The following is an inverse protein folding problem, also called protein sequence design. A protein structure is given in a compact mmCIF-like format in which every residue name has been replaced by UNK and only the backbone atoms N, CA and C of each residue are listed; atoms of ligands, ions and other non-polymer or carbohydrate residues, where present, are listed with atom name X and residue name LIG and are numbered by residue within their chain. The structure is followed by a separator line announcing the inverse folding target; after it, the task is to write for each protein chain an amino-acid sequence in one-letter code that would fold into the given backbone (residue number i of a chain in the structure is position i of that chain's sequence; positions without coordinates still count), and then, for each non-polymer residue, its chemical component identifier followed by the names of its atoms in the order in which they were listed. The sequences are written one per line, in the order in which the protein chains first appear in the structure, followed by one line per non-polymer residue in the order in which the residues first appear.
data_IF_856242780327
#
_entry.id   IF_856242780327
#
_cell.length_a   1.000
_cell.length_b   1.000
_cell.length_c   1.000
_cell.angle_alpha   90.00
_cell.angle_beta   90.00
_cell.angle_gamma   90.00
#
_symmetry.space_group_name_H-M   'P 1'
#
loop_
_entity.id
_entity.type
_entity.pdbx_description
1 polymer ?
#
# COMPACT_ATOMS: atom_id res chain seq x y z
N UNK A 1 4.77 17.87 1.41
CA UNK A 1 3.82 18.49 1.38
C UNK A 1 4.00 19.67 2.88
N UNK A 2 4.51 20.15 3.04
CA UNK A 2 4.49 21.56 4.13
C UNK A 2 2.84 21.40 4.72
N UNK A 3 2.23 20.86 6.27
CA UNK A 3 1.18 21.02 6.28
C UNK A 3 1.15 21.80 8.15
N UNK A 4 0.26 22.56 8.14
CA UNK A 4 -0.32 23.43 9.28
C UNK A 4 -1.66 22.70 9.94
N UNK A 5 -1.62 21.55 11.18
CA UNK A 5 -2.21 21.25 11.55
C UNK A 5 -1.44 21.47 13.16
N UNK A 6 -3.04 21.27 13.98
CA UNK A 6 -2.60 21.27 16.04
C UNK A 6 -1.48 19.89 16.40
N UNK A 7 -1.20 18.87 15.66
CA UNK A 7 -0.33 18.21 16.26
C UNK A 7 0.87 17.91 15.46
N UNK A 8 0.81 18.54 14.29
CA UNK A 8 2.51 18.88 13.54
C UNK A 8 2.19 20.41 12.55
N UNK A 9 2.81 21.22 12.91
CA UNK A 9 3.21 22.63 12.40
C UNK A 9 4.39 22.31 11.28
N UNK A 10 4.95 21.60 10.51
CA UNK A 10 6.02 21.41 9.54
C UNK A 10 5.93 23.01 8.48
N UNK A 11 4.71 23.72 8.17
CA UNK A 11 4.57 24.76 7.83
C UNK A 11 5.61 26.14 8.57
N UNK A 12 5.03 26.24 9.89
CA UNK A 12 5.39 27.43 10.79
C UNK A 12 7.07 27.09 10.94
N UNK A 13 7.22 25.08 11.23
CA UNK A 13 8.76 25.16 11.67
C UNK A 13 9.27 25.32 10.12
N UNK A 14 9.12 25.52 8.84
CA UNK A 14 9.97 25.55 8.08
C UNK A 14 10.08 27.01 7.35
N UNK A 15 8.94 27.69 8.01
CA UNK A 15 8.78 29.29 7.96
C UNK A 15 10.32 29.78 9.14
N UNK A 16 10.26 29.46 10.15
CA UNK A 16 10.85 29.37 11.33
C UNK A 16 12.89 29.01 11.01
N UNK A 17 12.97 28.19 10.22
CA UNK A 17 13.60 27.23 9.36
C UNK A 17 14.83 27.89 8.77
N UNK A 18 13.76 28.48 7.66
CA UNK A 18 14.34 29.32 6.31
C UNK A 18 14.42 30.54 6.08
N UNK A 19 13.41 31.58 6.93
CA UNK A 19 13.16 32.99 6.96
C UNK A 19 12.13 32.97 6.08
N UNK A 20 11.16 32.13 5.21
CA UNK A 20 10.34 32.49 4.28
C UNK A 20 9.09 32.75 4.74
N UNK A 21 7.91 33.38 4.66
CA UNK A 21 6.90 33.93 5.05
C UNK A 21 6.28 32.33 4.48
N UNK A 22 5.21 32.04 5.52
CA UNK A 22 4.35 30.82 4.90
C UNK A 22 3.64 31.07 3.82
N UNK A 23 2.86 32.21 3.28
CA UNK A 23 2.44 32.35 1.84
C UNK A 23 3.25 32.34 0.70
N UNK A 24 5.06 32.49 1.08
CA UNK A 24 5.36 31.82 0.55
C UNK A 24 5.96 30.73 -0.18
N UNK A 25 5.98 30.09 1.32
CA UNK A 25 6.28 28.11 1.40
C UNK A 25 4.88 27.56 0.81
N UNK A 26 3.53 27.95 0.95
CA UNK A 26 2.35 27.87 0.12
C UNK A 26 2.18 27.78 -1.29
N UNK A 27 3.04 28.91 -1.78
CA UNK A 27 2.86 29.39 -3.34
C UNK A 27 3.93 28.72 -4.33
N UNK A 28 5.41 29.14 -3.31
CA UNK A 28 6.01 29.13 -4.26
C UNK A 28 6.87 27.35 -3.80
N UNK A 29 6.97 26.63 -5.48
CA UNK A 29 7.23 25.73 -5.38
C UNK A 29 8.91 25.31 -5.00
N UNK A 30 9.88 26.48 -5.27
CA UNK A 30 11.05 26.08 -5.19
C UNK A 30 11.44 26.25 -3.32
N UNK A 31 10.72 27.45 -2.93
CA UNK A 31 10.44 27.78 -1.45
C UNK A 31 9.51 26.58 -0.60
N UNK A 32 8.55 25.70 -1.15
CA UNK A 32 8.02 25.10 -0.78
C UNK A 32 9.13 23.56 -0.49
N UNK A 33 9.80 23.16 -1.49
CA UNK A 33 11.27 22.04 -1.48
C UNK A 33 11.66 22.31 -0.37
N UNK A 34 12.52 23.25 -0.39
CA UNK A 34 13.49 24.20 0.63
C UNK A 34 13.16 24.10 2.09
N UNK A 35 11.93 23.89 2.38
CA UNK A 35 11.19 24.20 3.50
C UNK A 35 11.08 22.99 3.95
N UNK A 36 10.51 21.88 3.11
CA UNK A 36 10.79 20.64 3.60
C UNK A 36 11.84 20.33 4.08
N UNK A 37 12.92 20.28 2.92
CA UNK A 37 14.27 19.56 2.99
C UNK A 37 15.02 20.60 4.39
N UNK A 38 14.89 21.85 4.77
CA UNK A 38 15.11 22.48 5.72
C UNK A 38 14.28 21.49 6.96
N UNK A 39 12.93 21.03 7.09
CA UNK A 39 12.93 20.52 8.42
C UNK A 39 12.91 18.81 8.22
N UNK A 40 13.37 18.57 7.64
CA UNK A 40 13.62 17.39 7.62
C UNK A 40 15.70 17.37 7.86
N UNK A 41 16.26 18.45 7.71
CA UNK A 41 17.36 18.43 8.19
C UNK A 41 17.51 19.03 9.79
N UNK A 42 16.54 19.35 10.25
CA UNK A 42 16.27 19.86 11.44
C UNK A 42 16.23 18.45 12.22
N UNK A 43 14.96 17.36 11.73
CA UNK A 43 14.57 16.43 12.92
C UNK A 43 15.66 15.63 12.29
N UNK A 44 17.18 15.35 11.71
CA UNK A 44 18.15 14.58 11.61
C UNK A 44 19.29 15.35 12.66
N UNK A 45 19.29 16.34 13.16
CA UNK A 45 19.93 17.25 13.81
C UNK A 45 21.68 16.93 13.38
N UNK A 46 22.36 17.15 14.09
CA UNK A 46 23.71 17.64 13.68
C UNK A 46 24.10 16.07 13.00
N UNK A 47 23.81 15.14 12.54
CA UNK A 47 24.35 14.26 11.98
C UNK A 47 23.59 13.57 10.90
N UNK A 48 23.85 14.22 9.57
CA UNK A 48 22.74 13.81 8.38
C UNK A 48 23.09 12.01 7.89
N UNK A 49 22.43 11.31 7.80
CA UNK A 49 22.50 10.34 7.05
C UNK A 49 23.20 10.27 5.85
N UNK A 50 24.73 9.14 5.34
CA UNK A 50 25.04 9.29 4.45
C UNK A 50 24.32 7.98 3.25
N UNK A 51 23.34 7.37 3.21
CA UNK A 51 22.53 6.94 2.45
C UNK A 51 21.27 7.10 2.27
N UNK A 52 20.64 7.28 1.57
CA UNK A 52 19.29 6.91 1.27
C UNK A 52 18.21 6.38 2.73
N UNK A 53 18.73 4.73 2.85
CA UNK A 53 18.09 3.95 4.11
C UNK A 53 18.10 4.56 5.15
N UNK A 54 19.38 5.55 5.65
CA UNK A 54 19.07 6.11 7.36
C UNK A 54 18.41 7.38 6.88
N UNK A 55 17.33 7.87 6.35
CA UNK A 55 16.52 8.17 6.06
C UNK A 55 15.11 8.25 6.48
N UNK A 56 15.14 6.81 6.45
CA UNK A 56 13.62 6.11 6.41
C UNK A 56 12.93 7.06 7.54
N UNK A 57 13.61 6.43 9.22
CA UNK A 57 13.24 7.01 10.51
C UNK A 57 13.16 8.54 10.61
N UNK A 58 13.63 9.41 10.07
CA UNK A 58 13.35 10.67 9.97
C UNK A 58 12.56 11.06 8.47
N UNK A 59 12.16 10.16 8.13
CA UNK A 59 11.21 10.76 7.08
C UNK A 59 9.80 9.84 7.34
N UNK A 60 9.53 9.37 8.27
CA UNK A 60 8.66 8.62 9.36
C UNK A 60 8.40 9.40 10.12
N UNK A 61 9.17 10.49 10.99
CA UNK A 61 8.95 11.32 11.61
C UNK A 61 8.55 12.77 11.16
N UNK A 62 9.23 13.11 10.12
CA UNK A 62 8.62 13.88 9.54
C UNK A 62 7.08 14.01 9.10
N UNK A 63 6.90 13.16 8.70
CA UNK A 63 5.20 12.72 8.66
C UNK A 63 4.68 11.89 9.18
N UNK A 64 3.18 11.52 9.49
CA UNK A 64 2.37 10.83 10.49
C UNK A 64 2.91 9.59 10.56
N UNK A 65 4.04 9.19 10.19
CA UNK A 65 4.53 7.43 10.27
C UNK A 65 5.11 7.25 9.46
N UNK A 66 4.95 5.50 9.65
CA UNK A 66 6.19 4.83 8.95
C UNK A 66 5.09 4.54 7.38
N UNK A 67 3.82 4.39 7.00
CA UNK A 67 2.91 4.73 5.87
C UNK A 67 3.30 5.82 4.60
N UNK A 68 4.19 6.73 5.75
CA UNK A 68 4.29 7.60 4.27
C UNK A 68 6.09 7.56 4.12
N UNK A 69 6.78 7.39 4.75
CA UNK A 69 8.18 6.72 5.00
C UNK A 69 8.17 5.54 3.77
N UNK A 70 7.53 4.92 3.83
CA UNK A 70 7.21 3.49 3.00
C UNK A 70 6.76 3.55 1.80
N UNK A 71 5.91 4.83 1.58
CA UNK A 71 5.44 5.57 0.38
C UNK A 71 6.18 6.28 -0.39
N UNK A 72 7.42 6.75 0.13
CA UNK A 72 8.60 7.68 0.09
C UNK A 72 9.22 6.31 -0.45
N UNK A 73 9.90 5.91 0.06
CA UNK A 73 11.13 4.56 -0.29
C UNK A 73 10.37 3.63 -1.89
N UNK A 74 9.21 3.47 -1.54
CA UNK A 74 8.61 3.20 -2.52
C UNK A 74 8.70 4.07 -4.08
N UNK A 75 7.98 5.05 -3.89
CA UNK A 75 8.37 6.16 -4.86
C UNK A 75 9.68 6.22 -5.71
N UNK A 76 10.65 6.46 -4.69
CA UNK A 76 12.40 6.24 -5.01
C UNK A 76 12.69 5.21 -5.71
N UNK A 77 12.01 3.78 -5.24
CA UNK A 77 13.04 2.10 -6.37
C UNK A 77 11.69 2.26 -7.19
N UNK A 78 10.48 2.73 -7.84
CA UNK A 78 10.18 2.61 -8.54
C UNK A 78 10.36 3.87 -9.80
N UNK A 79 10.92 5.08 -9.08
CA UNK A 79 10.81 6.30 -9.81
C UNK A 79 9.67 6.83 -10.22
N UNK A 80 8.71 8.18 -10.20
CA UNK A 80 8.19 8.76 -10.77
C UNK A 80 8.24 9.74 -12.04
N UNK A 81 7.06 9.90 -12.77
CA UNK A 81 7.04 10.65 -13.92
C UNK A 81 5.68 11.19 -13.79
N UNK A 82 5.74 12.94 -13.89
CA UNK A 82 4.66 13.50 -13.92
C UNK A 82 4.85 14.85 -14.44
N UNK A 83 3.66 14.97 -15.42
CA UNK A 83 3.46 16.42 -16.21
C UNK A 83 2.57 17.12 -15.33
N UNK A 84 3.16 18.59 -15.09
CA UNK A 84 2.10 19.96 -14.45
C UNK A 84 1.18 20.08 -15.09
N UNK A 85 0.09 21.19 -14.68
CA UNK A 85 -0.76 21.90 -15.23
C UNK A 85 -0.17 22.72 -16.58
N UNK A 86 1.18 23.15 -16.11
CA UNK A 86 1.53 24.26 -16.61
C UNK A 86 2.42 23.38 -18.10
N UNK A 87 2.38 21.91 -18.15
CA UNK A 87 3.17 21.13 -19.07
C UNK A 87 4.61 20.87 -18.73
N UNK A 88 5.10 21.09 -17.83
CA UNK A 88 6.51 20.85 -17.28
C UNK A 88 6.72 19.49 -17.38
N UNK A 89 7.66 18.72 -17.59
CA UNK A 89 7.67 17.27 -16.77
C UNK A 89 8.64 17.04 -16.22
N UNK A 90 8.38 16.68 -14.54
CA UNK A 90 8.99 15.88 -13.55
C UNK A 90 9.50 14.61 -13.86
N UNK A 91 10.65 14.54 -13.97
CA UNK A 91 11.49 12.63 -13.97
C UNK A 91 11.92 12.41 -12.33
N UNK A 92 11.79 11.62 -11.79
CA UNK A 92 12.54 11.19 -10.70
C UNK A 92 12.65 9.07 -11.14
N UNK A 93 13.89 9.47 -11.37
CA UNK A 93 14.43 8.17 -12.05
C UNK A 93 14.21 7.15 -10.40
N UNK A 94 14.56 6.40 -10.71
CA UNK A 94 14.58 5.03 -9.55
C UNK A 94 15.61 4.77 -9.22
N UNK A 95 15.48 4.53 -7.80
CA UNK A 95 16.83 4.37 -7.18
C UNK A 95 17.33 3.19 -6.72
N UNK A 96 18.16 2.34 -6.22
CA UNK A 96 18.58 1.17 -5.68
C UNK A 96 18.30 1.25 -4.16
N UNK A 97 17.06 1.27 -4.06
CA UNK A 97 17.09 1.43 -2.75
C UNK A 97 16.09 0.38 -1.95
N UNK A 98 16.51 -0.14 -0.33
CA UNK A 98 15.40 -0.90 0.57
C UNK A 98 14.18 -0.46 0.87
N UNK A 99 13.08 -0.54 0.25
CA UNK A 99 12.05 -0.50 0.69
C UNK A 99 11.56 -0.60 2.02
N UNK A 100 11.67 0.38 2.95
CA UNK A 100 12.10 -0.30 4.44
C UNK A 100 10.52 -1.10 4.89
N UNK A 101 10.62 -2.19 5.25
CA UNK A 101 9.32 -2.94 5.46
C UNK A 101 8.58 -1.83 6.96
N UNK A 102 7.58 -1.53 7.35
CA UNK A 102 7.25 -0.92 8.58
C UNK A 102 7.37 -1.56 9.39
N UNK A 103 7.83 -1.66 10.12
CA UNK A 103 8.40 -2.51 11.62
C UNK A 103 8.42 -4.22 10.91
N UNK A 104 10.03 -4.25 11.08
CA UNK A 104 10.44 -5.75 11.45
C UNK A 104 10.03 -5.24 12.51
N UNK A 105 8.96 -6.77 13.29
CA UNK A 105 8.43 -5.97 14.37
C UNK A 105 9.65 -6.47 15.81
N UNK A 106 9.78 -5.47 16.32
CA UNK A 106 10.21 -5.47 17.39
C UNK A 106 9.23 -6.10 18.55
N UNK A 107 9.27 -7.65 18.77
CA UNK A 107 8.92 -8.00 19.38
C UNK A 107 8.49 -7.05 21.15
N UNK A 108 7.51 -6.53 20.92
CA UNK A 108 6.54 -6.65 21.88
C UNK A 108 5.88 -7.49 22.54
N UNK A 109 5.47 -8.25 23.04
CA UNK A 109 4.46 -9.24 23.45
C UNK A 109 2.91 -8.80 23.37
N UNK A 110 2.10 -9.22 21.80
CA UNK A 110 0.63 -8.67 22.21
C UNK A 110 0.72 -8.54 20.69
N UNK A 111 1.51 -8.19 20.26
CA UNK A 111 1.56 -7.69 18.29
C UNK A 111 0.97 -8.32 17.73
N UNK A 112 -0.03 -8.65 16.83
CA UNK A 112 0.04 -9.99 15.81
C UNK A 112 0.56 -9.51 14.66
N UNK A 113 1.04 -11.00 14.21
CA UNK A 113 1.80 -10.51 12.94
C UNK A 113 0.84 -10.89 11.78
N UNK A 114 1.03 -10.46 10.50
CA UNK A 114 0.77 -10.75 9.46
C UNK A 114 0.89 -11.92 9.15
N UNK A 115 -0.02 -12.71 8.55
CA UNK A 115 -0.36 -14.29 8.34
C UNK A 115 1.18 -14.49 6.89
N UNK A 116 0.92 -13.39 6.27
CA UNK A 116 2.12 -13.59 5.24
C UNK A 116 3.41 -12.75 5.73
N UNK A 117 4.67 -13.05 6.24
CA UNK A 117 5.45 -12.91 6.72
C UNK A 117 6.49 -11.21 6.40
N UNK A 118 5.62 -11.39 4.58
CA UNK A 118 6.29 -10.27 3.76
C UNK A 118 5.06 -8.85 4.13
N UNK A 119 4.29 -9.32 4.27
CA UNK A 119 2.82 -8.15 4.40
C UNK A 119 3.08 -7.03 5.65
N UNK A 120 2.82 -5.93 5.98
CA UNK A 120 2.95 -5.53 7.27
C UNK A 120 1.46 -5.71 7.94
N UNK A 121 0.79 -5.60 9.41
CA UNK A 121 0.08 -5.66 9.54
C UNK A 121 -1.15 -4.64 9.71
N UNK A 122 -2.42 -4.13 9.50
CA UNK A 122 -2.89 -2.78 9.21
C UNK A 122 -4.33 -3.34 9.69
N UNK A 123 -5.17 -3.69 10.40
CA UNK A 123 -6.41 -4.05 10.67
C UNK A 123 -7.33 -3.04 10.44
N UNK A 124 -8.41 -4.08 9.78
CA UNK A 124 -9.85 -3.16 9.19
C UNK A 124 -10.40 -2.91 10.69
N UNK A 125 -11.52 -2.46 10.99
CA UNK A 125 -11.95 -1.92 11.92
C UNK A 125 -12.83 -3.28 12.10
N UNK A 126 -13.27 -3.73 13.30
CA UNK A 126 -13.94 -5.27 13.55
C UNK A 126 -14.67 -5.07 13.27
N UNK A 127 -15.58 -3.90 12.55
CA UNK A 127 -17.61 -3.77 12.36
C UNK A 127 -17.13 -3.87 10.81
N UNK A 128 -15.99 -4.31 9.97
CA UNK A 128 -15.81 -4.78 8.76
C UNK A 128 -15.62 -5.78 7.63
N UNK A 129 -15.59 -6.72 8.89
CA UNK A 129 -15.23 -8.16 8.62
C UNK A 129 -15.78 -9.38 9.56
N UNK A 130 -16.05 -10.59 9.21
CA UNK A 130 -16.99 -11.87 10.19
C UNK A 130 -15.40 -12.49 10.83
N UNK A 131 -15.36 -12.80 12.23
CA UNK A 131 -14.53 -12.94 12.87
C UNK A 131 -14.88 -14.88 12.70
N UNK A 132 -14.68 -15.25 12.03
CA UNK A 132 -15.02 -16.71 11.54
C UNK A 132 -14.24 -17.88 12.00
N UNK A 133 -12.82 -17.57 11.91
CA UNK A 133 -11.72 -18.62 12.08
C UNK A 133 -12.44 -19.99 11.45
N UNK A 134 -12.09 -19.39 10.22
CA UNK A 134 -12.37 -20.65 9.32
C UNK A 134 -10.97 -21.30 8.82
N UNK A 135 -11.51 -22.83 9.03
CA UNK A 135 -9.96 -24.02 8.58
C UNK A 135 -9.26 -23.71 7.38
N UNK A 136 -8.26 -24.46 7.21
CA UNK A 136 -7.79 -23.66 5.65
C UNK A 136 -8.71 -24.63 4.62
N UNK A 137 -9.24 -25.71 4.89
CA UNK A 137 -9.99 -26.47 3.76
C UNK A 137 -11.02 -25.31 3.54
N UNK A 138 -11.91 -24.28 3.66
CA UNK A 138 -12.42 -23.29 3.65
C UNK A 138 -12.43 -22.49 2.84
N UNK A 139 -10.96 -22.67 2.15
CA UNK A 139 -10.07 -21.43 1.64
C UNK A 139 -9.96 -21.87 0.12
N UNK A 140 -11.25 -21.64 -0.50
CA UNK A 140 -11.25 -22.07 -2.29
C UNK A 140 -10.63 -20.98 -3.65
N UNK A 141 -10.63 -19.97 -2.94
CA UNK A 141 -10.62 -19.01 -3.92
C UNK A 141 -9.72 -17.96 -3.98
N UNK A 142 -9.05 -16.91 -4.42
CA UNK A 142 -8.38 -15.91 -4.64
C UNK A 142 -8.92 -15.03 -5.49
N UNK A 143 -9.80 -13.69 -4.94
CA UNK A 143 -10.34 -13.18 -5.65
C UNK A 143 -9.58 -11.60 -5.74
N UNK A 144 -9.22 -11.00 -6.67
CA UNK A 144 -8.53 -10.38 -7.33
C UNK A 144 -9.49 -8.96 -7.70
N UNK A 145 -8.89 -7.26 -6.82
CA UNK A 145 -9.31 -6.13 -7.01
C UNK A 145 -8.66 -4.85 -7.53
N UNK A 146 -9.04 -4.24 -7.68
CA UNK A 146 -8.39 -2.78 -7.78
C UNK A 146 -8.97 -2.08 -7.38
N UNK A 147 -8.12 -0.66 -6.24
CA UNK A 147 -8.84 -0.03 -4.97
C UNK A 147 -9.55 0.84 -5.82
N UNK A 148 -9.48 1.20 -7.15
CA UNK A 148 -9.72 3.04 -8.13
C UNK A 148 -9.02 4.00 -6.72
N UNK A 149 -7.87 3.73 -6.37
CA UNK A 149 -7.02 4.33 -5.17
C UNK A 149 -5.76 4.07 -5.22
N UNK A 150 -5.27 5.06 -4.26
CA UNK A 150 -3.78 4.88 -3.69
C UNK A 150 -3.79 3.63 -2.15
N UNK A 151 -2.97 3.09 -2.26
CA UNK A 151 -3.43 2.34 -1.21
C UNK A 151 -3.67 2.81 -0.07
N UNK A 152 -3.31 3.54 0.22
CA UNK A 152 -3.87 4.33 1.66
C UNK A 152 -4.96 4.57 1.71
N UNK A 153 -5.72 4.80 0.72
CA UNK A 153 -7.27 5.05 0.37
C UNK A 153 -7.73 4.03 0.78
N UNK A 154 -7.77 2.40 0.19
CA UNK A 154 -8.14 0.85 0.76
C UNK A 154 -8.08 1.29 2.33
N UNK A 155 -7.07 1.57 2.87
CA UNK A 155 -6.34 1.04 4.13
C UNK A 155 -7.54 1.31 5.38
N UNK A 156 -7.63 3.46 4.95
CA UNK A 156 -8.27 4.49 5.50
C UNK A 156 -9.90 3.61 5.42
N UNK A 157 -10.31 3.16 4.55
CA UNK A 157 -11.51 3.26 4.19
C UNK A 157 -12.07 1.70 5.04
N UNK A 158 -11.10 0.63 4.77
CA UNK A 158 -11.46 -0.58 5.68
C UNK A 158 -11.14 -0.31 7.36
N UNK A 159 -10.52 0.91 7.79
CA UNK A 159 -10.41 1.32 8.92
C UNK A 159 -11.82 2.13 9.55
N UNK A 160 -12.16 2.66 8.86
CA UNK A 160 -13.64 3.23 9.00
C UNK A 160 -14.32 2.54 9.25
N UNK A 161 -14.80 2.26 10.62
CA UNK A 161 -16.38 1.52 10.95
C UNK A 161 -17.31 1.25 10.31
N UNK A 162 -17.83 2.61 9.57
CA UNK A 162 -19.00 2.75 9.14
C UNK A 162 -18.86 2.40 7.08
N UNK A 163 -18.09 1.53 7.09
CA UNK A 163 -17.81 1.52 5.70
C UNK A 163 -18.00 -0.26 5.22
N UNK A 164 -18.73 -1.02 6.02
CA UNK A 164 -18.99 -2.34 5.44
C UNK A 164 -18.07 -2.84 4.52
N UNK A 165 -16.72 -2.69 4.47
CA UNK A 165 -16.05 -3.79 3.81
C UNK A 165 -14.85 -3.74 4.06
N UNK A 166 -14.16 -4.65 3.87
CA UNK A 166 -12.89 -5.40 3.67
C UNK A 166 -12.12 -6.01 3.07
N UNK A 167 -10.60 -6.17 2.95
CA UNK A 167 -10.42 -7.21 2.08
C UNK A 167 -9.09 -7.80 3.07
N UNK A 168 -8.47 -8.69 2.40
CA UNK A 168 -7.72 -9.64 3.63
C UNK A 168 -5.95 -8.57 2.98
N UNK A 169 -5.73 -8.59 1.69
CA UNK A 169 -4.44 -7.58 1.57
C UNK A 169 -4.98 -6.18 0.71
N UNK A 170 -3.51 -5.67 0.65
CA UNK A 170 -3.83 -4.50 -0.16
C UNK A 170 -1.96 -4.47 -0.86
N UNK A 171 -1.89 -4.53 -1.91
CA UNK A 171 -0.61 -4.25 -3.20
C UNK A 171 -0.35 -2.93 -3.41
N UNK A 172 0.49 -2.26 -3.06
CA UNK A 172 1.02 -1.05 -3.43
C UNK A 172 1.34 -1.21 -4.58
N UNK A 173 1.91 -0.54 -5.46
CA UNK A 173 2.18 -0.29 -7.09
C UNK A 173 3.95 -0.68 -7.34
N UNK A 174 4.53 -0.34 -6.09
CA UNK A 174 5.62 -0.60 -5.35
C UNK A 174 6.02 -1.84 -4.77
N UNK A 175 4.80 -3.06 -4.94
CA UNK A 175 4.66 -4.02 -4.49
C UNK A 175 4.98 -4.58 -3.07
N UNK A 176 4.83 -3.28 -2.40
CA UNK A 176 4.34 -3.43 -0.39
C UNK A 176 3.58 -4.02 -0.55
N UNK A 177 3.33 -5.05 0.47
CA UNK A 177 2.07 -5.53 0.56
C UNK A 177 1.53 -5.15 2.32
N UNK A 178 -0.10 -5.09 2.48
CA UNK A 178 -0.64 -4.89 4.18
C UNK A 178 -1.72 -5.63 3.74
N UNK A 179 -1.72 -6.61 5.27
CA UNK A 179 -2.55 -7.27 5.99
C UNK A 179 -3.41 -6.79 6.38
N UNK A 180 -5.05 -6.35 6.02
CA UNK A 180 -6.37 -5.59 7.11
C UNK A 180 -7.46 -6.93 7.79
N UNK A 181 -7.22 -7.98 7.29
CA UNK A 181 -8.18 -8.69 8.07
C UNK A 181 -7.00 -10.37 7.80
N UNK A 182 -7.38 -11.15 8.74
CA UNK A 182 -7.11 -12.01 8.72
C UNK A 182 -7.23 -13.66 7.69
N UNK A 183 -6.24 -14.78 7.44
CA UNK A 183 -7.15 -15.26 6.22
C UNK A 183 -7.78 -16.36 6.87
N UNK A 184 -7.98 -16.76 8.25
CA UNK A 184 -8.83 -17.11 9.05
C UNK A 184 -10.29 -16.37 9.31
N UNK A 185 -10.40 -15.08 9.25
CA UNK A 185 -11.23 -14.66 9.23
C UNK A 185 -12.63 -14.28 7.74
N UNK A 186 -13.30 -13.10 7.41
CA UNK A 186 -14.17 -13.13 6.96
C UNK A 186 -14.13 -12.15 6.06
N UNK A 187 -13.46 -11.31 5.13
CA UNK A 187 -13.25 -10.09 4.86
C UNK A 187 -14.37 -9.86 4.29
N UNK A 188 -15.35 -8.83 3.69
CA UNK A 188 -16.47 -8.03 3.10
C UNK A 188 -16.02 -7.75 1.97
N UNK A 189 -16.01 -8.60 0.74
CA UNK A 189 -14.83 -8.06 -0.40
C UNK A 189 -15.59 -8.26 -1.91
N UNK A 190 -15.76 -9.09 -1.71
CA UNK A 190 -16.70 -10.10 -3.12
C UNK A 190 -18.22 -9.70 -3.57
N UNK A 191 -18.53 -8.54 -2.73
CA UNK A 191 -20.44 -8.41 -3.02
C UNK A 191 -20.91 -9.45 -3.23
N UNK A 192 -20.51 -10.84 -2.64
CA UNK A 192 -21.12 -11.76 -2.81
C UNK A 192 -20.34 -12.92 -1.11
N UNK A 193 -21.79 -13.17 -0.63
CA UNK A 193 -21.42 -13.67 0.74
C UNK A 193 -20.87 -15.00 0.48
N UNK A 194 -21.51 -15.97 -0.21
CA UNK A 194 -20.74 -17.49 -0.72
C UNK A 194 -19.18 -17.23 -1.54
N UNK A 195 -18.79 -16.00 -1.77
CA UNK A 195 -17.27 -15.55 -2.16
C UNK A 195 -16.64 -15.19 -1.05
N UNK A 196 -17.11 -14.27 -0.40
CA UNK A 196 -16.48 -13.69 0.72
C UNK A 196 -16.17 -14.79 1.62
N UNK A 197 -17.27 -15.72 2.25
CA UNK A 197 -16.76 -17.18 3.10
C UNK A 197 -15.43 -18.13 2.71
N UNK A 198 -15.20 -17.70 1.19
CA UNK A 198 -14.53 -19.06 0.50
C UNK A 198 -13.48 -18.55 -0.37
N UNK A 199 -13.15 -17.02 0.35
CA UNK A 199 -11.85 -16.78 -0.54
C UNK A 199 -10.93 -15.77 0.23
N UNK A 200 -9.98 -15.60 -0.04
CA UNK A 200 -8.77 -14.65 0.07
C UNK A 200 -9.06 -13.26 -0.61
N UNK A 201 -9.47 -11.70 -0.67
CA UNK A 201 -9.72 -10.65 -1.47
C UNK A 201 -7.98 -10.14 -1.18
N UNK A 202 -7.55 -9.83 -2.39
CA UNK A 202 -6.55 -9.16 -2.58
C UNK A 202 -6.76 -7.82 -3.21
N UNK A 203 -6.09 -6.48 -2.40
CA UNK A 203 -6.64 -5.26 -3.47
C UNK A 203 -5.57 -4.89 -3.99
N UNK A 204 -5.23 -4.05 -5.50
CA UNK A 204 -4.04 -3.11 -5.80
C UNK A 204 -4.43 -2.22 -6.13
N UNK A 205 -3.50 -1.50 -5.45
CA UNK A 205 -3.62 0.08 -5.17
C UNK A 205 -3.35 0.51 -7.48
N UNK A 206 -4.19 1.46 -7.29
CA UNK A 206 -4.16 2.37 -8.82
C UNK A 206 -5.84 2.14 -9.16
N UNK A 207 -5.89 2.49 -10.47
CA UNK A 207 -6.91 2.61 -11.34
C UNK A 207 -7.45 1.64 -12.03
N UNK A 208 -8.29 0.86 -12.46
CA UNK A 208 -8.63 -0.33 -13.32
C UNK A 208 -9.04 0.25 -15.12
N UNK A 209 -8.85 1.48 -15.06
CA UNK A 209 -9.03 1.85 -16.68
C UNK A 209 -7.78 2.31 -16.72
N UNK A 210 -6.85 2.57 -16.19
CA UNK A 210 -5.58 2.92 -16.05
C UNK A 210 -4.40 1.68 -16.31
N UNK A 211 -4.05 1.36 -17.60
CA UNK A 211 -2.76 0.89 -18.16
C UNK A 211 -1.60 0.36 -16.88
N UNK A 212 -1.17 1.96 -16.79
CA UNK A 212 -0.25 2.03 -15.79
C UNK A 212 -0.31 1.72 -14.30
N UNK A 213 -1.58 1.34 -14.04
CA UNK A 213 -2.24 0.61 -12.40
C UNK A 213 -0.80 -0.22 -12.24
N UNK A 214 -0.58 -1.90 -13.18
CA UNK A 214 -0.32 -2.99 -13.21
C UNK A 214 0.97 -2.88 -13.43
N UNK A 215 1.94 -2.59 -12.65
CA UNK A 215 3.53 -2.06 -12.39
C UNK A 215 3.84 -4.08 -12.34
N UNK A 216 5.66 -3.63 -12.54
CA UNK A 216 6.08 -5.39 -12.67
C UNK A 216 5.89 -5.68 -11.40
N UNK A 217 6.20 -4.78 -10.26
CA UNK A 217 6.62 -4.59 -8.93
C UNK A 217 5.51 -5.28 -8.19
N UNK A 218 4.18 -4.81 -8.49
CA UNK A 218 3.09 -5.13 -8.10
C UNK A 218 2.77 -6.49 -8.34
N UNK A 219 2.92 -6.75 -9.77
CA UNK A 219 2.80 -8.28 -10.17
C UNK A 219 3.36 -9.44 -9.67
N UNK A 220 4.77 -9.33 -9.69
CA UNK A 220 5.41 -9.95 -8.65
C UNK A 220 5.42 -10.03 -7.29
N UNK A 221 5.28 -9.05 -6.28
CA UNK A 221 4.62 -9.34 -4.97
C UNK A 221 3.21 -9.72 -5.00
N UNK A 222 2.51 -9.66 -5.45
CA UNK A 222 0.91 -10.26 -5.18
C UNK A 222 0.89 -11.50 -5.98
N UNK A 223 1.59 -11.73 -6.74
CA UNK A 223 1.76 -13.28 -7.26
C UNK A 223 2.95 -14.31 -6.38
N UNK A 224 3.68 -13.60 -5.41
CA UNK A 224 4.14 -14.28 -4.46
C UNK A 224 3.47 -14.42 -3.37
N UNK A 225 2.53 -13.72 -3.16
CA UNK A 225 1.94 -13.57 -1.66
C UNK A 225 0.43 -14.79 -2.20
N UNK A 226 -0.02 -14.44 -3.70
CA UNK A 226 -1.02 -15.57 -4.19
C UNK A 226 -0.13 -17.64 -4.57
N UNK A 227 1.38 -17.16 -4.29
CA UNK A 227 1.68 -18.46 -4.11
C UNK A 227 1.38 -19.31 -3.11
N UNK A 228 2.13 -18.08 -2.24
CA UNK A 228 1.97 -18.86 -0.68
C UNK A 228 0.46 -19.15 0.04
N UNK A 229 -0.45 -18.42 -0.71
CA UNK A 229 -1.49 -18.59 -0.13
C UNK A 229 -2.39 -20.02 -1.30
N UNK A 230 -2.01 -19.96 -2.24
CA UNK A 230 -2.27 -21.26 -3.23
C UNK A 230 -1.85 -22.60 -2.53
N UNK A 231 -0.23 -22.40 -1.62
CA UNK A 231 0.30 -23.53 -0.94
C UNK A 231 -0.40 -24.24 -0.07
N UNK A 232 0.02 -22.85 1.13
CA UNK A 232 -0.73 -23.09 2.24
C UNK A 232 -2.09 -23.41 2.18
N UNK A 233 -3.27 -23.06 1.73
CA UNK A 233 -4.49 -23.22 1.90
C UNK A 233 -5.48 -24.28 0.49
N UNK A 234 -4.20 -25.09 -0.37
CA UNK A 234 -4.01 -25.70 -1.46
C UNK A 234 -4.84 -25.02 -2.57
N UNK A 235 -5.38 -23.79 -2.66
CA UNK A 235 -6.11 -23.06 -3.68
C UNK A 235 -5.21 -23.45 -5.30
N UNK A 236 -6.00 -24.24 -6.12
CA UNK A 236 -5.17 -24.57 -7.30
C UNK A 236 -4.84 -22.90 -8.16
N UNK A 237 -4.14 -23.15 -8.99
CA UNK A 237 -3.43 -21.53 -9.62
C UNK A 237 -4.26 -21.98 -11.03
N UNK A 238 -5.48 -21.44 -11.23
CA UNK A 238 -5.84 -21.89 -13.07
C UNK A 238 -7.09 -20.35 -12.53
N UNK A 239 -7.92 -20.56 -13.63
CA UNK A 239 -8.90 -19.04 -14.07
C UNK A 239 -9.86 -19.43 -13.47
N UNK A 240 -10.31 -20.54 -12.57
CA UNK A 240 -11.44 -21.16 -11.85
C UNK A 240 -11.49 -20.64 -10.78
N UNK A 241 -9.93 -21.22 -10.20
CA UNK A 241 -10.35 -20.73 -8.16
C UNK A 241 -9.19 -19.43 -7.99
N UNK A 242 -8.71 -18.87 -9.15
CA UNK A 242 -7.92 -17.52 -9.07
C UNK A 242 -8.54 -16.67 -9.92
N UNK A 243 -9.59 -15.42 -9.61
CA UNK A 243 -10.97 -14.82 -10.30
C UNK A 243 -10.44 -13.43 -10.26
N UNK A 244 -10.81 -12.92 -11.07
CA UNK A 244 -10.74 -11.26 -11.15
C UNK A 244 -12.47 -11.22 -10.21
N UNK A 245 -12.94 -10.14 -9.60
CA UNK A 245 -13.97 -9.79 -8.95
C UNK A 245 -15.03 -9.33 -10.17
N UNK A 246 -14.80 -8.95 -10.97
CA UNK A 246 -16.03 -9.03 -12.19
C UNK A 246 -16.82 -10.31 -12.50
N UNK A 247 -15.85 -11.74 -11.80
CA UNK A 247 -16.32 -12.50 -12.59
C UNK A 247 -17.03 -13.47 -10.99
N UNK A 248 -17.54 -12.40 -9.95
CA UNK A 248 -18.09 -12.94 -8.66
C UNK A 248 -19.05 -12.02 -8.87
N UNK A 249 -19.26 -10.43 -8.81
CA UNK A 249 -20.34 -10.41 -9.06
C UNK A 249 -20.54 -8.72 -10.24
N UNK A 250 -21.34 -8.00 -9.94
CA UNK A 250 -21.69 -6.79 -11.17
C UNK A 250 -20.86 -5.67 -11.05
N UNK A 251 -19.59 -5.84 -11.62
CA UNK A 251 -18.16 -4.91 -11.49
C UNK A 251 -17.81 -5.02 -12.26
N UNK A 252 -17.05 -3.68 -12.75
CA UNK A 252 -15.84 -3.67 -13.94
C UNK A 252 -14.01 -3.85 -13.12
N UNK A 253 -14.61 -4.42 -11.64
CA UNK A 253 -12.88 -4.29 -11.03
C UNK A 253 -12.08 -6.06 -11.68
N UNK A 254 -11.19 -6.12 -12.10
CA UNK A 254 -10.18 -4.84 -11.27
C UNK A 254 -9.83 -4.32 -12.88
N UNK A 255 -10.66 -4.18 -13.68
CA UNK A 255 -10.61 -3.53 -15.21
C UNK A 255 -10.23 -4.26 -16.51
N UNK A 256 -10.63 -3.76 -17.55
CA UNK A 256 -9.79 -4.72 -18.54
C UNK A 256 -8.12 -4.77 -18.49
N UNK A 257 -6.90 -4.20 -18.59
CA UNK A 257 -5.86 -3.44 -18.66
C UNK A 257 -5.03 -5.00 -17.28
N UNK A 258 -5.55 -5.80 -16.14
CA UNK A 258 -5.36 -6.72 -15.89
C UNK A 258 -4.83 -7.79 -16.60
N UNK A 259 -3.81 -8.47 -16.39
CA UNK A 259 -3.18 -9.19 -17.25
C UNK A 259 -3.55 -10.62 -16.30
N UNK A 260 -4.28 -11.60 -16.71
CA UNK A 260 -4.51 -12.77 -16.08
C UNK A 260 -3.34 -13.73 -16.47
N UNK A 261 -3.04 -13.98 -17.41
CA UNK A 261 -2.31 -14.76 -18.02
C UNK A 261 -1.16 -14.97 -17.34
N UNK A 262 -0.37 -13.23 -17.01
CA UNK A 262 0.66 -12.94 -16.82
C UNK A 262 0.73 -13.37 -15.72
N UNK A 263 -0.28 -12.75 -14.55
CA UNK A 263 -0.38 -13.49 -13.28
C UNK A 263 -0.35 -14.70 -12.97
N UNK A 264 -0.87 -15.73 -13.73
CA UNK A 264 -0.63 -17.25 -13.04
C UNK A 264 0.23 -17.49 -13.66
N UNK A 265 1.11 -17.34 -14.40
CA UNK A 265 2.67 -17.64 -15.08
C UNK A 265 2.96 -17.36 -13.87
N UNK A 266 3.29 -15.92 -13.14
CA UNK A 266 3.82 -15.20 -12.06
C UNK A 266 3.82 -16.44 -10.90
N UNK A 267 2.52 -16.67 -10.50
CA UNK A 267 2.08 -17.97 -9.15
C UNK A 267 2.78 -19.17 -9.32
N UNK A 268 2.53 -19.39 -10.94
CA UNK A 268 2.98 -20.78 -10.74
C UNK A 268 4.49 -20.81 -11.12
N UNK A 269 5.55 -20.10 -11.08
CA UNK A 269 6.65 -19.95 -11.07
C UNK A 269 7.31 -19.35 -9.27
N UNK A 270 6.54 -18.55 -8.70
CA UNK A 270 6.54 -19.02 -7.05
C UNK A 270 5.90 -19.88 -5.92
N UNK A 271 5.07 -20.61 -6.90
CA UNK A 271 4.95 -22.10 -5.89
C UNK A 271 5.58 -23.12 -6.24
#
# INVERSE_FOLDING_TARGET
QLLQNPSRDTLGRAAALTGFSESRLKTDRASNVLGGAAVLADIAGGSKPSGLEGWHELVAEYSYGPLYSQEVYETLENGASLTTSTGESLTLEAQDVEVPTPFAAQDRAGVRRADYGRASWRPAARGNYTNANRGPRKIDFIVVHVVEGPKSSAINHFKNPSSDVSAHYVVGRGGGIVQCVRNEDIAWQAGDWWYNKRSIGIEHAGYGSNRRTWTDAMYRSSARLSAYISRKYKVPVDRKHIVRHRKVSATLCPGKHFDMDRYLRLIRKYK
#
